data_IF_492186378225
#
_entry.id   IF_492186378225
#
_cell.length_a   1.000
_cell.length_b   1.000
_cell.length_c   1.000
_cell.angle_alpha   90.00
_cell.angle_beta   90.00
_cell.angle_gamma   90.00
#
_symmetry.space_group_name_H-M   'P 1'
#
loop_
_entity.id
_entity.type
_entity.pdbx_description
1 polymer ?
#
# COMPACT_ATOMS: atom_id res chain seq x y z
N UNK A 1 9.35 17.01 9.41
CA UNK A 1 9.44 16.01 8.27
C UNK A 1 8.87 16.93 7.30
N UNK A 2 8.98 17.11 5.97
CA UNK A 2 8.93 17.95 5.01
C UNK A 2 8.19 16.53 4.66
N UNK A 3 7.18 16.60 3.96
CA UNK A 3 6.52 15.46 3.18
C UNK A 3 6.67 16.38 2.00
N UNK A 4 7.43 15.27 0.92
CA UNK A 4 7.40 15.43 -0.59
C UNK A 4 6.19 15.19 -1.22
N UNK A 5 5.65 15.50 -2.29
CA UNK A 5 4.48 14.89 -2.58
C UNK A 5 4.86 14.10 -3.65
N UNK A 6 6.08 14.33 -4.35
CA UNK A 6 6.57 13.81 -5.60
C UNK A 6 6.85 11.92 -5.90
N UNK A 7 7.02 11.65 -4.19
CA UNK A 7 7.46 10.23 -3.65
C UNK A 7 6.45 9.40 -3.34
N UNK A 8 4.72 9.84 -3.83
CA UNK A 8 3.89 8.93 -3.71
C UNK A 8 3.73 8.33 -4.62
N UNK A 9 3.13 6.74 -4.00
CA UNK A 9 3.14 5.65 -5.15
C UNK A 9 1.36 5.74 -5.21
N UNK A 10 0.96 5.88 -6.60
CA UNK A 10 -0.54 5.40 -7.02
C UNK A 10 -1.01 4.01 -6.54
N UNK A 11 -1.69 3.53 -6.10
CA UNK A 11 -2.89 2.84 -5.61
C UNK A 11 -2.39 1.57 -6.59
N UNK A 12 -2.22 2.08 -8.19
CA UNK A 12 -2.19 0.93 -9.36
C UNK A 12 -0.61 0.22 -8.57
N UNK A 13 1.39 1.15 -8.58
CA UNK A 13 2.01 0.88 -8.64
C UNK A 13 2.19 0.18 -7.07
N UNK A 14 1.63 0.21 -6.28
CA UNK A 14 1.42 0.21 -4.81
C UNK A 14 0.96 -1.83 -4.91
N UNK A 15 -0.09 -1.92 -6.12
CA UNK A 15 -1.02 -3.60 -5.98
C UNK A 15 0.36 -3.97 -6.85
N UNK A 16 0.71 -3.35 -8.17
CA UNK A 16 1.64 -4.17 -9.13
C UNK A 16 3.18 -4.71 -7.97
N UNK A 17 3.26 -3.82 -6.99
CA UNK A 17 4.86 -4.00 -6.06
C UNK A 17 4.39 -5.35 -5.26
N UNK A 18 3.03 -5.28 -4.91
CA UNK A 18 2.44 -5.97 -3.33
C UNK A 18 1.87 -7.58 -4.43
N UNK A 19 2.00 -7.59 -5.85
CA UNK A 19 1.31 -8.71 -6.70
C UNK A 19 -0.80 -9.00 -6.08
N UNK A 20 -0.94 -7.58 -5.98
CA UNK A 20 -2.35 -7.92 -5.51
C UNK A 20 -3.02 -6.93 -6.46
N UNK A 21 -4.21 -6.97 -6.41
CA UNK A 21 -5.27 -6.01 -7.12
C UNK A 21 -5.29 -4.51 -6.61
N UNK A 22 -5.72 -3.43 -7.36
CA UNK A 22 -6.15 -1.94 -6.59
C UNK A 22 -7.06 -2.54 -6.03
N UNK A 23 -7.71 -3.30 -5.79
CA UNK A 23 -9.47 -3.22 -4.91
C UNK A 23 -8.71 -3.70 -3.62
N UNK A 24 -8.07 -4.52 -3.67
CA UNK A 24 -7.36 -5.38 -2.04
C UNK A 24 -6.52 -4.55 -1.60
N UNK A 25 -5.82 -3.55 -2.34
CA UNK A 25 -5.15 -2.84 -1.63
C UNK A 25 -5.78 -1.50 -1.46
N UNK A 26 -7.00 -1.05 -1.47
CA UNK A 26 -7.75 -0.09 -0.97
C UNK A 26 -8.74 -0.27 -0.02
N UNK A 27 -9.23 -1.83 0.10
CA UNK A 27 -9.85 -2.49 1.07
C UNK A 27 -8.82 -2.68 1.65
N UNK A 28 -8.05 -3.59 1.95
CA UNK A 28 -6.99 -3.30 2.91
C UNK A 28 -6.66 -2.34 4.04
N UNK A 29 -6.48 -1.12 2.87
CA UNK A 29 -6.22 -0.04 3.67
C UNK A 29 -6.83 0.31 4.59
N UNK A 30 -8.36 0.63 3.96
CA UNK A 30 -9.17 0.88 4.65
C UNK A 30 -9.51 0.30 5.85
N UNK A 31 -9.93 -1.03 5.88
CA UNK A 31 -10.09 -1.89 7.26
C UNK A 31 -8.62 -2.18 8.27
N UNK A 32 -7.39 -1.33 7.73
CA UNK A 32 -6.05 -0.92 8.94
C UNK A 32 -5.54 -2.31 8.86
N UNK A 33 -5.95 -3.50 7.76
CA UNK A 33 -4.80 -4.72 7.48
C UNK A 33 -3.59 -4.38 6.66
N UNK A 34 -3.85 -3.42 5.93
CA UNK A 34 -2.37 -3.03 4.95
C UNK A 34 -2.11 -1.50 5.35
N UNK A 35 -1.00 -1.47 6.11
CA UNK A 35 -0.54 -0.13 6.49
C UNK A 35 0.47 0.66 6.22
N UNK A 36 0.63 0.83 4.61
CA UNK A 36 1.54 1.03 3.35
C UNK A 36 1.41 2.58 3.28
N UNK A 37 0.38 3.35 4.38
CA UNK A 37 0.14 4.87 4.11
C UNK A 37 -0.82 5.26 4.97
N UNK A 38 -1.73 6.26 4.38
CA UNK A 38 -2.92 7.01 4.86
C UNK A 38 -3.79 7.05 3.87
N UNK A 39 -5.24 7.36 4.17
CA UNK A 39 -6.44 7.71 3.36
C UNK A 39 -7.37 8.59 3.98
N UNK A 40 -8.11 9.59 2.87
CA UNK A 40 -8.76 10.46 3.27
C UNK A 40 -10.02 10.10 2.11
N UNK A 41 -11.07 10.02 3.23
CA UNK A 41 -12.12 10.13 2.44
C UNK A 41 -12.34 11.63 1.78
N UNK A 42 -12.67 11.94 0.59
CA UNK A 42 -13.51 13.44 0.32
C UNK A 42 -14.86 13.72 0.53
N UNK A 43 -14.93 14.73 0.10
CA UNK A 43 -16.66 15.12 0.08
C UNK A 43 -16.85 14.56 -1.30
N UNK A 44 -17.75 14.02 -0.96
CA UNK A 44 -18.95 12.87 -2.16
C UNK A 44 -18.46 11.40 -2.31
N UNK A 45 -17.52 11.23 -1.48
CA UNK A 45 -17.68 9.98 -0.85
C UNK A 45 -16.55 9.03 -1.36
N UNK A 46 -15.50 9.70 -2.30
CA UNK A 46 -14.80 8.93 -3.29
C UNK A 46 -13.28 9.69 -2.09
N UNK A 47 -12.02 8.50 -2.20
CA UNK A 47 -11.54 8.38 -1.37
C UNK A 47 -9.86 8.73 -2.29
N UNK A 48 -9.29 10.00 -1.39
CA UNK A 48 -7.47 9.99 -1.99
C UNK A 48 -6.76 9.34 -1.33
N UNK A 49 -5.51 8.23 -1.61
CA UNK A 49 -5.00 7.58 -1.21
C UNK A 49 -3.08 7.99 -0.78
N UNK A 50 -2.65 7.98 0.31
CA UNK A 50 -1.44 8.75 0.58
C UNK A 50 -0.59 7.62 0.58
N UNK A 51 0.21 6.89 -0.71
CA UNK A 51 1.14 5.91 -0.30
C UNK A 51 2.04 5.94 -0.02
N UNK A 52 3.19 5.43 0.70
CA UNK A 52 5.00 5.62 1.11
C UNK A 52 5.40 4.49 0.45
N UNK A 53 6.15 4.86 -0.27
CA UNK A 53 7.05 3.59 -1.13
C UNK A 53 7.68 3.10 -0.18
N UNK A 54 8.18 3.51 0.82
CA UNK A 54 9.05 3.14 2.04
C UNK A 54 8.54 2.49 2.65
N UNK A 55 7.21 2.17 3.05
CA UNK A 55 6.50 1.63 3.59
C UNK A 55 5.67 0.24 3.08
N UNK A 56 5.24 0.75 1.70
CA UNK A 56 5.31 -0.75 0.73
C UNK A 56 6.42 -1.64 0.70
N UNK A 57 7.72 -0.83 0.53
CA UNK A 57 9.46 -1.59 0.63
C UNK A 57 8.89 -2.57 1.81
N UNK A 58 9.14 -1.94 2.95
CA UNK A 58 8.94 -2.12 4.78
C UNK A 58 8.50 -3.22 4.61
N UNK A 59 6.94 -3.25 4.27
CA UNK A 59 5.68 -4.38 4.44
C UNK A 59 6.22 -5.75 3.21
N UNK A 60 6.66 -5.34 2.12
CA UNK A 60 7.66 -6.78 1.03
C UNK A 60 8.64 -7.01 2.01
N UNK A 61 9.12 -6.66 2.54
CA UNK A 61 10.56 -6.87 3.30
C UNK A 61 10.11 -7.93 4.57
N UNK A 62 9.08 -7.43 5.09
CA UNK A 62 8.69 -7.85 6.51
C UNK A 62 8.23 -9.11 5.84
N UNK A 63 7.00 -8.97 5.47
CA UNK A 63 5.88 -9.98 4.65
C UNK A 63 6.49 -10.98 3.36
N UNK A 64 7.71 -11.14 2.91
CA UNK A 64 8.31 -11.34 1.79
C UNK A 64 7.95 -12.64 1.06
N UNK A 65 7.62 -12.39 -0.19
CA UNK A 65 7.46 -13.47 -0.89
C UNK A 65 6.49 -14.81 -0.56
N UNK A 66 5.08 -14.47 -1.00
CA UNK A 66 4.13 -15.83 -1.46
C UNK A 66 4.85 -16.77 -2.72
N UNK A 67 5.97 -16.96 -2.36
CA UNK A 67 6.84 -17.42 -3.88
C UNK A 67 8.18 -17.63 -3.04
N UNK A 68 8.62 -18.40 -2.07
CA UNK A 68 9.29 -19.63 -1.91
C UNK A 68 8.97 -20.36 -1.12
N UNK A 69 8.91 -21.28 -1.34
CA UNK A 69 9.07 -22.59 -0.38
C UNK A 69 10.47 -22.79 0.44
N UNK A 70 10.13 -22.93 2.08
CA UNK A 70 10.88 -22.46 3.46
C UNK A 70 10.38 -23.20 4.03
N UNK A 71 10.96 -24.32 4.89
CA UNK A 71 11.09 -24.82 6.05
C UNK A 71 9.41 -25.50 6.36
N UNK A 72 9.35 -26.68 6.86
CA UNK A 72 10.03 -27.79 7.25
C UNK A 72 10.24 -29.42 6.81
#
# INVERSE_FOLDING_TARGET
>A
MRYDPEKRLSVKEAAERLCVTEDYVRRAMRQGTLNIGSFVQNTGGRYTYHISPKLVDAYVGEHGSFGQEGTL
#
